data_IF_593876407361
#
_entry.id   IF_593876407361
#
_cell.length_a   1.000
_cell.length_b   1.000
_cell.length_c   1.000
_cell.angle_alpha   90.00
_cell.angle_beta   90.00
_cell.angle_gamma   90.00
#
_symmetry.space_group_name_H-M   'P 1'
#
loop_
_entity.id
_entity.type
_entity.pdbx_description
1 polymer ?
#
# COMPACT_ATOMS: atom_id res chain seq x y z
N UNK A 1 -3.28 6.73 49.57
CA UNK A 1 -2.79 5.41 50.51
C UNK A 1 -2.50 4.18 49.67
N UNK A 2 -1.49 3.89 48.81
CA UNK A 2 -1.20 2.59 47.85
C UNK A 2 -1.24 1.42 48.81
N UNK A 3 -1.62 0.26 48.80
CA UNK A 3 -1.49 -0.94 49.36
C UNK A 3 -0.50 -1.86 48.46
N UNK A 4 0.11 -2.71 48.50
CA UNK A 4 1.01 -3.21 47.96
C UNK A 4 1.57 -4.23 48.11
N UNK A 5 2.17 -5.26 47.15
CA UNK A 5 2.33 -6.67 47.04
C UNK A 5 1.23 -8.08 46.34
N UNK A 6 1.73 -9.14 45.78
CA UNK A 6 3.01 -9.61 45.45
C UNK A 6 2.67 -10.84 44.11
N UNK A 7 3.18 -10.68 42.91
CA UNK A 7 3.82 -11.96 42.64
C UNK A 7 3.88 -11.60 41.01
N UNK A 8 5.11 -11.38 40.16
CA UNK A 8 5.49 -11.31 38.90
C UNK A 8 5.56 -12.74 38.53
N UNK A 9 4.59 -13.09 37.55
CA UNK A 9 4.88 -14.35 36.81
C UNK A 9 4.49 -13.99 35.30
N UNK A 10 4.92 -13.78 34.43
CA UNK A 10 5.36 -13.81 32.89
C UNK A 10 3.65 -14.03 32.09
N UNK A 11 3.74 -13.13 31.72
CA UNK A 11 3.14 -12.82 30.18
C UNK A 11 3.60 -11.23 29.81
N UNK A 12 4.42 -10.79 29.57
CA UNK A 12 5.02 -10.23 28.18
C UNK A 12 4.44 -10.80 27.06
N UNK A 13 2.90 -10.79 26.91
CA UNK A 13 2.29 -10.63 25.58
C UNK A 13 3.19 -9.70 24.53
N UNK A 14 3.92 -10.68 23.49
CA UNK A 14 4.60 -9.66 22.55
C UNK A 14 3.77 -8.75 22.21
N UNK A 15 3.60 -7.21 21.64
CA UNK A 15 2.65 -6.43 20.81
C UNK A 15 2.52 -7.48 19.69
N UNK A 16 0.85 -7.35 19.29
CA UNK A 16 0.90 -8.17 18.39
C UNK A 16 1.18 -6.83 17.26
N UNK A 17 2.42 -7.48 16.66
CA UNK A 17 2.80 -6.61 15.67
C UNK A 17 2.29 -7.52 14.08
N UNK A 18 1.22 -7.53 14.14
CA UNK A 18 0.78 -8.32 12.65
C UNK A 18 -0.82 -7.79 12.21
N UNK A 19 -1.22 -6.55 13.30
CA UNK A 19 -3.03 -5.98 12.50
C UNK A 19 -2.11 -4.64 12.22
N UNK A 20 -1.23 -3.98 12.25
CA UNK A 20 -0.28 -2.38 11.84
C UNK A 20 -0.09 -2.77 10.53
N UNK A 21 1.11 -3.98 9.99
CA UNK A 21 1.55 -4.13 8.72
C UNK A 21 0.97 -4.12 7.25
N UNK A 22 -0.74 -4.80 7.86
CA UNK A 22 -1.10 -4.95 6.54
C UNK A 22 -1.69 -3.23 6.05
N UNK A 23 -1.69 -2.64 6.85
CA UNK A 23 -2.77 -0.97 6.62
C UNK A 23 -1.50 -0.34 6.02
N UNK A 24 -0.28 -0.27 5.98
CA UNK A 24 0.71 0.88 5.77
C UNK A 24 0.62 1.06 4.63
N UNK A 25 0.61 0.08 3.35
CA UNK A 25 0.60 -0.05 2.11
C UNK A 25 -0.07 0.58 1.58
N UNK A 26 -1.26 0.41 1.85
CA UNK A 26 -2.36 1.39 1.61
C UNK A 26 -2.39 2.91 2.28
N UNK A 27 -1.57 3.15 3.05
CA UNK A 27 -1.55 4.60 3.41
C UNK A 27 -1.17 5.56 2.15
N UNK A 28 -1.83 6.43 2.62
CA UNK A 28 -1.43 7.89 1.74
C UNK A 28 -0.21 8.35 1.78
N UNK A 29 0.80 8.86 0.92
CA UNK A 29 2.52 9.59 1.27
C UNK A 29 2.47 10.37 2.54
N UNK A 30 1.22 11.59 2.31
CA UNK A 30 1.22 12.36 3.72
C UNK A 30 0.92 11.30 5.09
N UNK A 31 0.22 10.80 4.84
CA UNK A 31 -0.33 10.22 5.87
C UNK A 31 1.28 9.02 6.88
N UNK A 32 1.74 8.78 6.23
CA UNK A 32 2.74 8.09 6.46
C UNK A 32 3.99 8.83 6.68
N UNK A 33 3.81 10.03 6.44
CA UNK A 33 4.92 10.94 6.46
C UNK A 33 4.26 11.74 8.23
N UNK A 34 3.45 11.49 8.83
CA UNK A 34 2.53 11.84 10.10
C UNK A 34 1.29 13.41 9.63
N UNK A 35 1.50 13.12 8.35
CA UNK A 35 0.93 14.61 7.97
C UNK A 35 -0.90 14.93 8.23
N UNK A 36 -1.90 15.51 8.27
CA UNK A 36 -3.01 15.57 9.26
C UNK A 36 -3.92 14.67 8.74
N UNK A 37 -4.73 14.10 8.54
CA UNK A 37 -6.02 13.06 7.26
C UNK A 37 -6.11 14.27 6.59
N UNK A 38 -7.07 14.04 5.67
CA UNK A 38 -7.40 14.70 4.37
C UNK A 38 -8.30 13.90 3.52
N UNK A 39 -8.82 14.03 2.87
CA UNK A 39 -10.21 13.39 1.83
C UNK A 39 -8.64 13.34 0.60
N UNK A 40 -7.66 13.89 0.69
CA UNK A 40 -7.32 13.26 -0.45
C UNK A 40 -5.82 12.02 -0.09
N UNK A 41 -5.82 12.12 1.22
CA UNK A 41 -5.60 10.64 1.28
C UNK A 41 -6.38 9.88 1.29
N UNK A 42 -7.58 9.81 1.46
CA UNK A 42 -8.50 8.44 1.25
C UNK A 42 -8.60 8.90 -0.35
N UNK A 43 -8.41 9.36 -1.07
CA UNK A 43 -8.58 9.26 -2.65
C UNK A 43 -6.51 8.27 -3.22
N UNK A 44 -5.48 9.22 -2.27
CA UNK A 44 -4.84 8.36 -2.53
C UNK A 44 -4.44 6.74 -2.37
N UNK A 45 -5.00 6.60 -1.09
CA UNK A 45 -5.26 5.48 -0.14
C UNK A 45 -6.19 4.39 -1.35
N UNK A 46 -7.21 4.64 -2.00
CA UNK A 46 -7.94 4.23 -2.70
C UNK A 46 -6.91 3.83 -3.91
N UNK A 47 -6.54 5.02 -4.71
CA UNK A 47 -5.35 4.32 -5.56
C UNK A 47 -4.35 2.86 -5.06
N UNK A 48 -3.88 3.48 -3.75
CA UNK A 48 -2.84 2.30 -3.67
C UNK A 48 -3.14 0.93 -3.40
N UNK A 49 -5.02 0.70 -3.18
CA UNK A 49 -5.84 -0.98 -3.24
C UNK A 49 -6.09 -1.07 -4.84
N UNK A 50 -6.66 -0.56 -5.10
CA UNK A 50 -6.47 -0.24 -6.42
C UNK A 50 -5.24 -1.34 -7.55
N UNK A 51 -3.94 -0.37 -6.97
CA UNK A 51 -2.64 -0.68 -7.64
C UNK A 51 -2.51 -1.94 -7.14
N UNK A 52 -2.02 -2.55 -6.02
CA UNK A 52 -2.11 -3.53 -5.61
C UNK A 52 -3.10 -4.47 -6.17
N UNK A 53 -4.04 -4.24 -6.76
CA UNK A 53 -4.86 -5.43 -6.24
C UNK A 53 -4.15 -5.35 -8.24
N UNK A 54 -4.35 -5.03 -9.20
CA UNK A 54 -3.78 -4.97 -10.56
C UNK A 54 -2.42 -5.92 -10.39
N UNK A 55 -1.52 -5.57 -9.58
CA UNK A 55 -0.69 -5.73 -9.84
C UNK A 55 -0.31 -7.43 -9.31
N UNK A 56 -0.76 -7.89 -8.15
CA UNK A 56 -0.42 -9.03 -7.45
C UNK A 56 -1.86 -10.25 -7.54
N UNK A 57 -2.94 -9.89 -8.38
CA UNK A 57 -4.20 -10.79 -8.80
C UNK A 57 -4.22 -11.14 -10.18
N UNK A 58 -5.02 -12.04 -11.04
CA UNK A 58 -5.16 -12.33 -11.87
C UNK A 58 -6.31 -12.99 -12.50
N UNK A 59 -7.28 -12.03 -11.57
CA UNK A 59 -8.86 -12.32 -11.79
C UNK A 59 -8.63 -13.79 -11.29
N UNK A 60 -10.12 -14.47 -11.88
CA UNK A 60 -10.53 -15.70 -11.03
C UNK A 60 -9.90 -16.93 -12.27
N UNK A 61 -9.82 -17.91 -11.75
CA UNK A 61 -9.04 -19.07 -12.31
C UNK A 61 -10.38 -19.89 -12.88
N UNK A 62 -9.90 -21.21 -13.33
CA UNK A 62 -11.11 -21.41 -14.12
C UNK A 62 -12.19 -22.46 -12.72
N UNK A 63 -11.93 -22.35 -12.05
CA UNK A 63 -12.56 -22.66 -10.50
C UNK A 63 -13.34 -21.49 -9.84
N UNK A 64 -13.18 -20.61 -10.61
CA UNK A 64 -13.53 -19.04 -9.55
C UNK A 64 -13.36 -18.77 -8.30
N UNK A 65 -11.87 -19.52 -8.21
CA UNK A 65 -11.02 -18.56 -7.14
C UNK A 65 -10.04 -17.80 -7.90
N UNK A 66 -9.84 -16.76 -6.92
CA UNK A 66 -9.09 -15.42 -7.33
C UNK A 66 -7.54 -16.17 -7.61
N UNK A 67 -7.19 -15.74 -8.55
CA UNK A 67 -5.47 -15.89 -8.89
C UNK A 67 -4.45 -14.64 -8.46
N UNK A 68 -3.88 -15.25 -7.17
CA UNK A 68 -2.91 -14.40 -7.09
C UNK A 68 -1.29 -14.45 -7.28
N UNK A 69 -0.80 -13.57 -7.72
CA UNK A 69 0.88 -13.86 -8.59
C UNK A 69 1.75 -12.68 -7.34
N UNK A 70 2.62 -13.34 -7.20
CA UNK A 70 3.67 -12.36 -6.62
C UNK A 70 4.69 -11.54 -7.35
N UNK A 71 4.30 -10.32 -7.13
CA UNK A 71 5.81 -8.95 -7.67
C UNK A 71 6.94 -9.07 -6.81
N UNK A 72 7.59 -9.53 -6.69
CA UNK A 72 8.87 -9.09 -5.40
C UNK A 72 8.96 -8.09 -5.40
N UNK A 73 9.19 -7.16 -5.86
CA UNK A 73 9.30 -6.00 -6.52
C UNK A 73 8.43 -4.87 -5.61
N UNK A 74 7.13 -5.41 -5.38
CA UNK A 74 6.25 -4.68 -4.69
C UNK A 74 6.07 -5.04 -3.15
N UNK A 75 6.25 -6.42 -3.01
CA UNK A 75 6.36 -7.38 -1.79
C UNK A 75 6.80 -6.63 -0.90
N UNK A 76 7.83 -5.99 -0.78
CA UNK A 76 9.17 -5.21 -0.26
C UNK A 76 8.57 -4.63 0.77
N UNK A 77 7.11 -3.75 0.29
CA UNK A 77 6.94 -2.94 0.89
C UNK A 77 5.91 -3.57 2.26
N UNK A 78 5.79 -4.59 2.38
CA UNK A 78 5.03 -5.17 3.55
C UNK A 78 6.36 -5.20 5.09
N UNK A 79 7.27 -4.83 4.22
CA UNK A 79 8.45 -4.93 5.36
C UNK A 79 9.10 -3.39 5.58
N UNK A 80 8.83 -2.87 4.46
CA UNK A 80 9.21 -1.18 4.10
C UNK A 80 8.73 -0.46 5.50
N UNK A 81 9.47 0.75 6.54
CA UNK A 81 9.19 1.30 7.29
C UNK A 81 8.55 2.79 6.60
N UNK A 82 7.83 3.40 7.38
CA UNK A 82 6.72 4.46 6.99
C UNK A 82 7.50 5.32 6.31
N UNK A 83 9.03 5.69 6.30
CA UNK A 83 9.43 6.74 5.75
C UNK A 83 9.79 5.73 4.56
N UNK A 84 10.50 4.76 4.55
CA UNK A 84 10.89 3.97 3.28
C UNK A 84 9.93 3.69 2.47
N UNK A 85 8.48 3.37 3.24
CA UNK A 85 7.57 2.83 1.99
C UNK A 85 7.29 4.74 1.24
N UNK A 86 7.17 5.82 2.18
CA UNK A 86 6.61 6.85 1.31
C UNK A 86 7.93 7.71 0.66
N UNK A 87 8.81 7.05 0.53
CA UNK A 87 10.07 7.26 -0.80
C UNK A 87 10.10 6.62 -1.51
N UNK A 88 9.78 5.04 -1.34
CA UNK A 88 9.25 4.18 -2.55
C UNK A 88 8.05 4.83 -3.66
N UNK A 89 7.48 5.09 -2.79
CA UNK A 89 5.86 5.50 -3.11
C UNK A 89 6.04 6.70 -4.09
N UNK A 90 7.06 7.73 -3.55
CA UNK A 90 6.80 9.23 -4.26
C UNK A 90 7.67 8.73 -5.37
N UNK A 91 9.32 7.63 -5.60
CA UNK A 91 9.84 7.14 -6.92
C UNK A 91 9.33 6.44 -8.02
N UNK A 92 8.08 6.37 -7.62
CA UNK A 92 6.92 5.49 -8.40
C UNK A 92 6.23 7.03 -9.40
N UNK A 93 6.12 8.14 -8.74
CA UNK A 93 5.12 8.89 -8.62
C UNK A 93 6.18 9.83 -9.43
N UNK A 94 7.31 10.37 -9.15
CA UNK A 94 7.99 11.29 -9.30
C UNK A 94 8.79 11.35 -11.53
N UNK A 95 9.22 9.50 -11.50
CA UNK A 95 9.66 8.71 -12.56
C UNK A 95 8.52 9.47 -13.80
N UNK A 96 9.22 10.20 -15.02
CA UNK A 96 8.19 10.69 -15.91
C UNK A 96 7.92 9.04 -16.11
N UNK A 97 8.59 8.17 -16.95
CA UNK A 97 8.41 6.90 -17.65
C UNK A 97 8.43 5.47 -16.39
N UNK A 98 8.32 6.15 -15.05
CA UNK A 98 8.24 5.22 -14.28
C UNK A 98 6.82 4.75 -13.86
N UNK A 99 6.00 5.28 -13.91
CA UNK A 99 4.52 4.98 -13.97
C UNK A 99 4.02 3.91 -15.17
N UNK A 100 4.02 4.44 -16.66
CA UNK A 100 3.69 4.00 -17.53
C UNK A 100 4.59 2.13 -17.40
N UNK A 101 5.93 2.36 -17.10
CA UNK A 101 6.63 0.78 -16.59
C UNK A 101 6.14 0.00 -15.71
N UNK A 102 5.40 0.66 -14.61
CA UNK A 102 4.41 -0.20 -13.84
C UNK A 102 3.15 -0.61 -14.23
N UNK A 103 2.83 0.21 -14.97
CA UNK A 103 1.17 -0.43 -15.54
C UNK A 103 0.93 -1.17 -16.22
N UNK A 104 2.41 -1.29 -16.82
CA UNK A 104 2.31 -2.33 -18.05
C UNK A 104 2.53 -3.58 -17.42
N UNK A 105 2.60 -3.81 -16.40
CA UNK A 105 2.86 -4.74 -15.02
C UNK A 105 2.00 -5.26 -15.18
N UNK A 106 0.51 -4.52 -15.05
CA UNK A 106 -0.61 -5.11 -14.20
C UNK A 106 -0.98 -6.73 -15.37
N UNK A 107 -1.77 -7.63 -14.16
CA UNK A 107 -2.39 -8.61 -14.37
C UNK A 107 -2.93 -8.58 -15.60
N UNK A 108 -2.80 -10.01 -16.66
CA UNK A 108 -3.43 -9.72 -17.89
C UNK A 108 -5.20 -9.28 -17.31
N UNK A 109 -5.81 -10.41 -16.89
CA UNK A 109 -7.04 -9.57 -16.40
C UNK A 109 -7.37 -8.24 -16.05
N UNK A 110 -6.64 -7.58 -15.43
CA UNK A 110 -6.83 -5.59 -15.01
C UNK A 110 -6.50 -4.88 -16.21
N UNK A 111 -5.79 -5.05 -17.52
CA UNK A 111 -5.27 -4.04 -18.50
C UNK A 111 -6.35 -3.57 -18.86
N UNK A 112 -7.34 -4.26 -18.82
CA UNK A 112 -8.56 -2.65 -18.84
C UNK A 112 -8.42 -1.82 -18.35
N UNK A 113 -8.51 -1.75 -17.16
CA UNK A 113 -8.14 -0.37 -16.01
C UNK A 113 -7.19 0.61 -16.08
N UNK A 114 -6.54 0.21 -16.62
CA UNK A 114 -5.20 0.90 -17.11
C UNK A 114 -5.33 2.58 -17.69
N UNK A 115 -5.98 2.61 -18.38
CA UNK A 115 -6.58 4.20 -18.79
C UNK A 115 -7.14 5.09 -17.28
N UNK A 116 -8.05 4.02 -16.65
CA UNK A 116 -8.64 4.61 -15.51
C UNK A 116 -7.80 5.07 -14.47
N UNK A 117 -6.48 4.02 -13.92
CA UNK A 117 -5.61 4.30 -13.16
C UNK A 117 -4.81 5.68 -13.81
N UNK A 118 -4.19 6.01 -14.71
CA UNK A 118 -3.62 6.93 -15.53
C UNK A 118 -4.58 7.82 -15.57
N UNK A 119 -6.11 8.29 -15.85
CA UNK A 119 -6.27 9.16 -15.15
C UNK A 119 -6.60 9.46 -13.81
N UNK A 120 -7.06 8.71 -13.01
CA UNK A 120 -7.14 8.99 -11.36
C UNK A 120 -5.71 9.00 -10.48
N UNK A 121 -4.40 8.94 -10.87
CA UNK A 121 -2.89 8.96 -10.57
C UNK A 121 -3.07 10.81 -11.08
N UNK A 122 -3.56 11.19 -12.17
CA UNK A 122 -3.40 12.58 -12.28
C UNK A 122 -4.27 13.61 -11.21
N UNK A 123 -5.22 13.05 -11.13
CA UNK A 123 -5.82 14.10 -10.13
C UNK A 123 -5.30 13.82 -9.18
N UNK A 124 -4.77 12.74 -8.65
CA UNK A 124 -3.96 12.36 -6.96
C UNK A 124 -2.76 13.33 -6.88
N UNK A 125 -2.21 13.12 -7.95
CA UNK A 125 -0.57 13.09 -7.72
C UNK A 125 -0.52 14.85 -9.16
N UNK A 126 -1.05 15.99 -8.98
CA UNK A 126 -0.78 16.79 -9.56
C UNK A 126 0.19 17.35 -9.64
N UNK A 127 0.89 17.30 -11.25
CA UNK A 127 2.91 17.72 -11.69
C UNK A 127 3.33 16.72 -10.65
N UNK A 128 2.81 15.55 -10.85
CA UNK A 128 3.98 14.40 -9.99
C UNK A 128 4.25 14.24 -8.60
N UNK A 129 3.59 15.74 -8.23
CA UNK A 129 4.10 15.86 -6.59
C UNK A 129 3.13 14.98 -5.57
N UNK A 130 3.69 14.68 -4.97
CA UNK A 130 3.30 14.18 -3.74
C UNK A 130 3.38 14.56 -2.02
#
# INVERSE_FOLDING_TARGET
MLNLNLEATLSSRPPQLSSMAGTKIFMAIGALLGGPHSFMHDLESFFWVLFWICIHYDGLNKKGKVKHRIVSKYEKWNYADEGELADLKKGLMVEEDGFDKIITGFAPGYKSLIPCVQELRKYIFPNGKC
#
